data_IF_154171228934
#
_entry.id   IF_154171228934
#
_cell.length_a   1.000
_cell.length_b   1.000
_cell.length_c   1.000
_cell.angle_alpha   90.00
_cell.angle_beta   90.00
_cell.angle_gamma   90.00
#
_symmetry.space_group_name_H-M   'P 1'
#
loop_
_entity.id
_entity.type
_entity.pdbx_description
1 polymer ?
#
# COMPACT_ATOMS: atom_id res chain seq x y z
N UNK A 1 12.77 11.71 -2.44
CA UNK A 1 13.80 11.90 -3.36
C UNK A 1 14.44 10.48 -3.16
N UNK A 2 14.33 9.70 -2.10
CA UNK A 2 15.88 8.63 -1.60
C UNK A 2 14.92 7.87 -0.92
N UNK A 3 15.30 6.49 -1.39
CA UNK A 3 14.84 5.47 -0.05
C UNK A 3 16.07 5.42 0.66
N UNK A 4 15.82 4.72 2.15
CA UNK A 4 16.61 4.60 3.01
C UNK A 4 16.82 3.60 3.44
N UNK A 5 17.86 3.15 4.47
CA UNK A 5 18.00 1.56 4.55
C UNK A 5 17.34 0.74 5.18
N UNK A 6 16.06 1.33 5.71
CA UNK A 6 14.84 0.93 5.98
C UNK A 6 14.34 0.05 4.68
N UNK A 7 14.22 0.74 3.38
CA UNK A 7 13.49 -0.32 2.04
C UNK A 7 14.31 -1.35 1.91
N UNK A 8 15.66 -1.30 2.24
CA UNK A 8 16.45 -2.36 1.77
C UNK A 8 16.23 -4.00 1.66
N UNK A 9 15.82 -4.44 3.01
CA UNK A 9 15.05 -5.34 3.25
C UNK A 9 13.93 -5.88 2.11
N UNK A 10 13.17 -5.14 2.21
CA UNK A 10 12.13 -4.97 1.57
C UNK A 10 12.37 -5.11 -0.05
N UNK A 11 13.71 -4.80 -0.57
CA UNK A 11 14.03 -4.90 -1.99
C UNK A 11 14.49 -6.12 -2.20
N UNK A 12 15.38 -6.40 -1.00
CA UNK A 12 15.88 -7.78 -1.15
C UNK A 12 15.06 -8.88 -1.12
N UNK A 13 13.90 -9.06 -0.88
CA UNK A 13 12.76 -9.80 -0.72
C UNK A 13 12.44 -10.13 -2.17
N UNK A 14 11.93 -8.57 -2.46
CA UNK A 14 11.42 -8.55 -3.90
C UNK A 14 12.60 -9.25 -4.93
N UNK A 15 13.81 -8.67 -5.23
CA UNK A 15 14.81 -9.52 -5.48
C UNK A 15 15.02 -11.14 -5.58
N UNK A 16 14.89 -11.53 -4.39
CA UNK A 16 14.86 -13.14 -3.93
C UNK A 16 13.47 -13.48 -4.92
N UNK A 17 12.66 -13.06 -4.35
CA UNK A 17 10.94 -13.52 -5.09
C UNK A 17 11.19 -13.69 -7.16
N UNK A 18 11.81 -12.06 -7.11
CA UNK A 18 12.31 -12.52 -8.76
C UNK A 18 13.27 -13.35 -9.26
N UNK A 19 14.27 -13.62 -8.61
CA UNK A 19 14.87 -15.03 -8.84
C UNK A 19 14.63 -16.65 -8.99
N UNK A 20 13.55 -16.18 -7.94
CA UNK A 20 12.60 -17.71 -7.56
C UNK A 20 11.44 -17.70 -8.67
N UNK A 21 11.60 -16.52 -9.67
CA UNK A 21 10.60 -16.78 -11.11
C UNK A 21 9.33 -15.86 -10.90
N UNK A 22 9.25 -15.33 -9.73
CA UNK A 22 8.03 -14.61 -9.54
C UNK A 22 8.18 -13.22 -9.96
N UNK A 23 6.72 -12.74 -10.15
CA UNK A 23 6.64 -11.26 -10.86
C UNK A 23 6.91 -10.49 -9.75
N UNK A 24 7.82 -9.47 -9.29
CA UNK A 24 7.36 -8.59 -8.08
C UNK A 24 6.58 -7.15 -8.74
N UNK A 25 5.94 -6.87 -7.68
CA UNK A 25 5.05 -5.47 -7.82
C UNK A 25 5.60 -4.65 -7.05
N UNK A 26 6.28 -3.49 -7.54
CA UNK A 26 6.43 -2.07 -7.00
C UNK A 26 5.41 -1.27 -6.88
N UNK A 27 4.52 -1.42 -5.34
CA UNK A 27 3.57 0.08 -5.45
C UNK A 27 4.22 1.18 -5.15
N UNK A 28 3.79 2.32 -5.87
CA UNK A 28 4.08 3.41 -5.19
C UNK A 28 3.21 4.43 -4.81
N UNK A 29 3.37 5.19 -3.18
CA UNK A 29 2.04 5.88 -3.14
C UNK A 29 1.67 6.80 -3.61
N UNK A 30 1.82 7.48 -4.58
CA UNK A 30 1.65 8.64 -5.45
C UNK A 30 0.05 9.15 -5.08
N UNK A 31 -0.76 8.44 -4.97
CA UNK A 31 -2.22 8.85 -4.20
C UNK A 31 -2.49 9.14 -2.55
N UNK A 32 -1.71 7.86 -2.13
CA UNK A 32 -2.05 7.89 -0.49
C UNK A 32 -0.84 8.71 0.00
N UNK A 33 0.90 9.36 -0.60
CA UNK A 33 1.56 10.21 -0.14
C UNK A 33 0.31 11.44 -0.49
N UNK A 34 -0.56 11.79 -1.11
CA UNK A 34 -1.31 12.79 -0.36
C UNK A 34 -1.64 13.04 0.86
N UNK A 35 -2.22 11.82 1.50
CA UNK A 35 -2.42 11.67 2.85
C UNK A 35 -1.82 11.86 3.73
N UNK A 36 -0.59 11.01 3.47
CA UNK A 36 0.34 10.47 4.96
C UNK A 36 0.21 9.28 5.46
N UNK A 37 0.88 8.55 5.93
CA UNK A 37 0.87 7.47 6.95
C UNK A 37 1.00 7.71 8.15
N UNK A 38 -0.47 7.64 9.02
CA UNK A 38 -0.66 7.79 10.59
C UNK A 38 0.70 6.51 11.08
N UNK A 39 1.06 5.35 10.77
CA UNK A 39 1.77 4.52 11.71
C UNK A 39 3.50 5.15 12.09
N UNK A 40 3.69 6.05 11.28
CA UNK A 40 5.08 6.41 11.34
C UNK A 40 5.80 7.58 12.11
N UNK A 41 4.64 8.56 11.93
CA UNK A 41 5.67 9.99 12.58
C UNK A 41 4.36 11.03 12.97
N UNK A 42 4.97 11.64 13.85
CA UNK A 42 3.99 12.99 14.75
C UNK A 42 3.75 14.14 13.84
N UNK A 43 4.16 14.41 13.05
CA UNK A 43 3.93 15.65 11.82
C UNK A 43 2.99 15.11 10.80
N UNK A 44 2.12 16.37 10.87
CA UNK A 44 1.03 16.64 9.04
C UNK A 44 2.78 16.52 8.13
N UNK A 45 2.56 15.66 7.41
CA UNK A 45 3.42 15.35 6.43
C UNK A 45 2.79 17.36 5.48
N UNK A 46 3.15 17.97 4.94
CA UNK A 46 2.92 19.02 3.78
C UNK A 46 2.33 18.62 2.67
N UNK A 47 1.34 18.22 2.08
CA UNK A 47 0.51 18.09 1.09
C UNK A 47 1.18 18.40 -0.21
N UNK A 48 2.16 16.98 -0.65
CA UNK A 48 2.71 17.20 -2.22
C UNK A 48 1.71 17.44 -3.45
N UNK A 49 3.09 18.07 -3.95
CA UNK A 49 1.59 18.81 -5.33
C UNK A 49 2.34 17.35 -6.12
N UNK A 50 1.17 17.15 -6.89
CA UNK A 50 1.56 15.78 -8.19
C UNK A 50 2.96 15.98 -8.78
N UNK A 51 3.14 17.04 -9.66
CA UNK A 51 4.88 16.84 -9.59
C UNK A 51 5.76 16.37 -9.12
N UNK A 52 5.50 16.67 -7.39
CA UNK A 52 6.97 16.39 -6.39
C UNK A 52 6.72 14.62 -6.62
N UNK A 53 5.61 14.35 -6.68
CA UNK A 53 4.86 13.08 -6.20
C UNK A 53 5.41 12.04 -7.60
N UNK A 54 5.78 12.87 -8.69
CA UNK A 54 5.66 12.08 -9.77
C UNK A 54 7.40 12.02 -10.37
N UNK A 55 7.78 13.02 -9.85
CA UNK A 55 9.55 13.06 -9.80
C UNK A 55 9.95 12.02 -8.88
N UNK A 56 9.23 11.83 -7.33
CA UNK A 56 9.90 10.49 -6.81
C UNK A 56 9.52 9.38 -7.14
N UNK A 57 8.75 9.26 -7.85
CA UNK A 57 8.31 7.80 -8.21
C UNK A 57 9.17 7.35 -9.38
N UNK A 58 9.93 8.66 -10.21
CA UNK A 58 10.83 8.41 -11.09
C UNK A 58 12.48 7.86 -10.66
N UNK A 59 12.14 8.88 -9.38
CA UNK A 59 13.82 8.82 -8.48
C UNK A 59 13.41 7.23 -7.93
N UNK A 60 11.95 6.91 -7.40
CA UNK A 60 12.57 5.64 -6.61
C UNK A 60 12.73 3.99 -7.91
N UNK A 61 11.92 4.64 -8.97
CA UNK A 61 12.37 3.63 -10.17
C UNK A 61 13.79 3.14 -10.84
N UNK A 62 14.05 4.46 -10.19
CA UNK A 62 15.71 4.65 -10.89
C UNK A 62 16.55 3.94 -9.66
N UNK A 63 16.04 3.79 -8.66
CA UNK A 63 17.15 3.25 -7.07
C UNK A 63 16.38 1.90 -7.46
N UNK A 64 15.13 1.70 -7.29
CA UNK A 64 15.08 -0.01 -7.33
C UNK A 64 15.90 -0.63 -8.48
N UNK A 65 16.06 -0.32 -9.43
CA UNK A 65 16.16 -0.82 -10.89
C UNK A 65 17.53 -1.43 -10.74
N UNK A 66 18.41 -1.08 -9.50
CA UNK A 66 20.09 -1.42 -9.47
C UNK A 66 19.58 -2.86 -8.40
N UNK A 67 18.68 -3.21 -7.95
CA UNK A 67 17.91 -4.37 -7.40
C UNK A 67 17.47 -5.37 -8.22
N UNK A 68 16.18 -4.83 -8.52
CA UNK A 68 14.95 -5.49 -9.55
C UNK A 68 15.24 -5.50 -10.49
N UNK A 69 14.76 -6.19 -11.58
CA UNK A 69 15.01 -6.09 -13.10
C UNK A 69 12.94 -5.79 -13.67
N UNK A 70 13.18 -4.46 -13.90
CA UNK A 70 12.12 -3.77 -14.74
C UNK A 70 11.74 -4.27 -16.05
N UNK A 71 10.79 -4.80 -16.79
CA UNK A 71 10.33 -5.30 -18.35
C UNK A 71 9.40 -5.88 -18.65
N UNK A 72 9.31 -6.45 -19.57
CA UNK A 72 7.94 -7.28 -20.28
C UNK A 72 8.57 -8.76 -20.10
N UNK A 73 9.39 -9.39 -19.70
CA UNK A 73 9.41 -10.77 -19.64
C UNK A 73 8.69 -11.25 -18.30
N UNK A 74 8.43 -12.87 -18.58
CA UNK A 74 7.80 -13.27 -17.40
C UNK A 74 7.44 -13.20 -15.63
N UNK A 75 8.92 -12.61 -15.75
CA UNK A 75 9.20 -12.74 -13.95
C UNK A 75 9.50 -11.18 -13.57
N UNK A 76 10.05 -10.34 -14.90
CA UNK A 76 9.92 -9.01 -14.42
C UNK A 76 9.47 -8.25 -14.07
N UNK A 77 9.88 -7.20 -12.98
CA UNK A 77 9.21 -6.77 -12.02
C UNK A 77 8.44 -5.67 -12.81
N UNK A 78 7.07 -5.15 -12.13
CA UNK A 78 6.56 -3.88 -13.00
C UNK A 78 6.16 -3.11 -11.66
N UNK A 79 6.16 -1.70 -11.92
CA UNK A 79 5.82 -0.80 -11.49
C UNK A 79 4.36 0.04 -11.71
N UNK A 80 3.72 -0.14 -10.28
CA UNK A 80 2.53 0.58 -10.56
C UNK A 80 2.35 1.93 -9.26
N UNK A 81 1.07 3.05 -9.89
CA UNK A 81 1.40 3.97 -8.93
C UNK A 81 0.05 4.12 -8.43
N UNK A 82 -0.29 4.11 -6.87
CA UNK A 82 -1.64 3.57 -6.95
C UNK A 82 -2.43 5.26 -7.28
N UNK A 83 -1.98 6.19 -7.59
CA UNK A 83 -2.40 7.57 -8.07
C UNK A 83 -3.25 7.26 -9.18
N UNK A 84 -2.93 6.20 -9.92
CA UNK A 84 -3.60 6.00 -11.34
C UNK A 84 -5.27 5.39 -11.12
N UNK A 85 -5.52 4.78 -9.90
CA UNK A 85 -6.73 4.53 -8.99
C UNK A 85 -7.21 5.36 -8.19
N UNK A 86 -6.72 6.32 -7.59
CA UNK A 86 -7.55 6.59 -5.83
C UNK A 86 -7.14 8.49 -6.60
N UNK A 87 -6.99 8.44 -7.50
CA UNK A 87 -6.97 10.28 -7.68
C UNK A 87 -8.38 10.85 -8.58
N UNK A 88 -8.95 9.88 -9.17
CA UNK A 88 -10.25 9.73 -9.39
C UNK A 88 -11.46 8.82 -9.04
N UNK A 89 -11.42 8.46 -7.44
CA UNK A 89 -12.09 8.16 -7.11
C UNK A 89 -13.27 8.04 -6.55
N UNK A 90 -14.54 7.91 -7.07
CA UNK A 90 -15.44 8.62 -6.64
C UNK A 90 -15.70 8.09 -5.30
N UNK A 91 -16.41 9.60 -4.30
CA UNK A 91 -16.05 8.77 -2.85
C UNK A 91 -17.76 8.01 -2.75
N UNK A 92 -18.75 7.84 -2.97
CA UNK A 92 -19.86 7.54 -3.04
C UNK A 92 -19.98 6.13 -3.23
N UNK A 93 -19.41 6.16 -4.75
CA UNK A 93 -18.89 4.75 -4.99
C UNK A 93 -18.20 3.57 -4.59
N UNK A 94 -17.19 4.54 -4.15
CA UNK A 94 -16.43 3.81 -3.18
C UNK A 94 -16.39 3.31 -2.04
N UNK A 95 -17.59 4.37 -0.89
CA UNK A 95 -17.97 3.54 0.33
C UNK A 95 -18.72 2.58 0.20
N UNK A 96 -19.60 2.86 -1.13
CA UNK A 96 -20.66 1.79 -1.44
C UNK A 96 -19.95 0.30 -1.86
N UNK A 97 -18.93 0.39 -2.23
CA UNK A 97 -17.93 -1.10 -2.94
C UNK A 97 -17.21 -1.61 -2.34
N UNK A 98 -16.51 -0.53 -1.02
CA UNK A 98 -15.48 -0.82 -0.82
C UNK A 98 -15.69 -1.03 0.87
N UNK A 99 -16.07 0.71 1.06
CA UNK A 99 -15.88 1.40 2.80
C UNK A 99 -17.07 0.29 3.42
N UNK A 100 -18.55 -0.49 2.97
CA UNK A 100 -18.70 -1.46 3.71
C UNK A 100 -18.43 -2.79 3.82
N UNK A 101 -17.13 -3.22 3.56
CA UNK A 101 -16.22 -4.35 3.66
C UNK A 101 -15.67 -3.93 5.22
N UNK A 102 -15.65 -2.67 5.72
CA UNK A 102 -14.75 -2.36 7.06
C UNK A 102 -15.66 -1.95 8.12
N UNK A 103 -15.51 -2.88 8.73
CA UNK A 103 -15.80 -2.68 10.77
C UNK A 103 -15.14 -1.54 11.04
N UNK A 104 -15.42 -0.65 10.95
CA UNK A 104 -14.49 0.39 12.47
C UNK A 104 -14.36 -0.02 13.73
N UNK A 105 -15.30 -0.61 14.48
CA UNK A 105 -14.91 -1.42 15.75
C UNK A 105 -13.61 -2.43 15.73
N UNK A 106 -13.31 -3.47 14.28
CA UNK A 106 -12.29 -3.96 14.08
C UNK A 106 -11.23 -2.92 13.68
N UNK A 107 -11.39 -1.90 12.99
CA UNK A 107 -10.34 -1.47 11.89
C UNK A 107 -9.28 -0.27 13.70
N UNK A 108 -10.04 -0.09 15.02
CA UNK A 108 -10.05 0.55 15.90
C UNK A 108 -9.42 -0.82 17.06
N UNK A 109 -8.79 -1.45 16.60
CA UNK A 109 -8.21 -2.98 17.63
C UNK A 109 -6.74 -3.36 16.91
N UNK A 110 -6.44 -2.42 15.38
CA UNK A 110 -5.24 -2.21 14.98
C UNK A 110 -3.92 -1.72 15.90
N UNK A 111 -3.25 -1.99 16.30
CA UNK A 111 -1.94 -1.36 16.92
C UNK A 111 -1.75 0.05 16.75
N UNK A 112 -1.79 -0.05 15.50
CA UNK A 112 -1.29 1.57 14.90
C UNK A 112 -2.32 2.92 15.66
N UNK A 113 -3.90 2.52 15.22
CA UNK A 113 -4.71 2.97 15.56
C UNK A 113 -5.25 3.16 16.95
N UNK A 114 -4.91 2.68 18.40
CA UNK A 114 -4.65 2.59 19.46
C UNK A 114 -3.42 2.62 20.13
N UNK A 115 -2.25 3.35 19.51
CA UNK A 115 -1.31 3.88 19.81
C UNK A 115 -1.70 5.51 19.57
N UNK A 116 -2.00 5.87 18.62
CA UNK A 116 -2.54 6.77 18.03
C UNK A 116 -3.85 7.55 18.57
N UNK A 117 -4.76 7.03 18.57
CA UNK A 117 -5.87 7.24 19.62
C UNK A 117 -5.31 7.62 21.05
N UNK A 118 -4.52 7.01 21.60
CA UNK A 118 -3.92 7.35 23.16
C UNK A 118 -2.71 9.12 23.03
N UNK A 119 -2.54 9.31 21.65
CA UNK A 119 -1.86 10.81 21.82
C UNK A 119 -3.37 12.08 21.26
N UNK A 120 -2.73 13.38 22.19
CA UNK A 120 -3.33 14.23 21.99
C UNK A 120 -3.76 14.17 20.42
N UNK A 121 -5.09 15.12 20.52
CA UNK A 121 -6.21 15.19 19.12
C UNK A 121 -6.07 14.01 18.46
N UNK A 122 -5.95 12.65 19.05
CA UNK A 122 -6.88 11.32 18.80
C UNK A 122 -6.70 10.67 17.26
N UNK A 123 -7.17 10.07 16.82
CA UNK A 123 -7.24 9.24 15.63
C UNK A 123 -8.50 10.30 14.51
N UNK A 124 -8.10 10.93 13.59
CA UNK A 124 -8.95 11.58 12.43
C UNK A 124 -9.60 10.57 11.48
N UNK A 125 -10.38 10.98 11.08
CA UNK A 125 -11.08 10.55 10.00
C UNK A 125 -10.53 9.84 8.25
N UNK A 126 -9.39 10.86 8.26
CA UNK A 126 -8.85 10.84 7.44
C UNK A 126 -7.29 9.90 7.77
N UNK A 127 -6.70 9.94 8.76
CA UNK A 127 -5.70 9.06 9.23
C UNK A 127 -6.30 7.46 9.23
N UNK A 128 -7.55 7.19 9.82
CA UNK A 128 -8.29 6.04 9.61
C UNK A 128 -8.61 5.59 8.16
N UNK A 129 -9.32 6.69 7.05
CA UNK A 129 -8.85 5.92 5.87
C UNK A 129 -7.80 5.32 5.12
N UNK A 130 -6.34 5.25 5.53
CA UNK A 130 -5.42 4.93 4.93
C UNK A 130 -5.44 3.71 4.82
N UNK A 131 -5.82 3.01 6.29
CA UNK A 131 -5.85 1.24 6.05
C UNK A 131 -7.19 0.78 4.43
N UNK A 132 -7.98 1.77 4.52
CA UNK A 132 -9.12 0.98 3.99
C UNK A 132 -8.51 1.35 2.48
N UNK A 133 -7.83 2.61 2.36
CA UNK A 133 -6.94 3.01 0.79
C UNK A 133 -6.14 1.88 0.50
N UNK A 134 -4.90 1.58 1.61
CA UNK A 134 -4.12 0.45 1.45
C UNK A 134 -4.29 -1.09 1.08
N UNK A 135 -6.11 -1.06 1.83
CA UNK A 135 -6.55 -2.20 1.50
C UNK A 135 -6.98 -2.40 0.34
N UNK A 136 -7.66 -1.24 -0.61
CA UNK A 136 -8.17 -1.16 -1.61
C UNK A 136 -6.90 -1.31 -2.72
N UNK A 137 -5.62 -0.76 -2.53
CA UNK A 137 -4.51 -0.98 -3.25
C UNK A 137 -4.37 -2.75 -3.73
N UNK A 138 -4.31 -3.14 -2.46
CA UNK A 138 -3.75 -4.74 -2.52
C UNK A 138 -5.06 -5.27 -3.44
N UNK A 139 -6.46 -5.01 -3.18
CA UNK A 139 -7.26 -5.61 -3.63
C UNK A 139 -7.28 -5.23 -5.42
N UNK A 140 -7.02 -4.13 -6.08
CA UNK A 140 -6.77 -3.35 -7.20
C UNK A 140 -5.46 -4.41 -8.03
N UNK A 141 -4.37 -4.66 -7.70
CA UNK A 141 -3.50 -5.44 -7.56
C UNK A 141 -3.91 -6.93 -7.60
N UNK A 142 -4.59 -7.74 -7.18
CA UNK A 142 -4.86 -8.95 -6.29
C UNK A 142 -5.87 -9.08 -8.20
N UNK A 143 -6.84 -7.91 -8.44
CA UNK A 143 -7.74 -8.11 -9.29
C UNK A 143 -6.93 -7.37 -11.11
N UNK A 144 -6.48 -6.75 -11.12
CA UNK A 144 -5.78 -6.52 -12.36
C UNK A 144 -4.71 -6.69 -12.45
N UNK A 145 -4.14 -7.46 -11.31
CA UNK A 145 -2.92 -8.34 -11.87
C UNK A 145 -2.12 -9.68 -11.36
N UNK A 146 -3.46 -10.06 -10.84
CA UNK A 146 -3.20 -11.87 -10.48
C UNK A 146 -2.62 -11.62 -8.95
N UNK A 147 -2.02 -10.05 -8.37
CA UNK A 147 -1.20 -10.42 -7.03
C UNK A 147 -1.64 -10.77 -6.03
N UNK A 148 -1.14 -12.02 -5.56
CA UNK A 148 -1.52 -12.70 -4.80
C UNK A 148 -0.62 -12.72 -3.20
N UNK A 149 0.24 -11.87 -2.76
CA UNK A 149 1.19 -11.63 -1.74
C UNK A 149 1.79 -10.37 -1.62
N UNK A 150 1.13 -9.91 -0.32
CA UNK A 150 1.74 -8.29 -0.14
C UNK A 150 2.64 -8.61 0.56
N UNK A 151 3.65 -7.98 0.82
CA UNK A 151 4.45 -8.13 1.58
C UNK A 151 4.78 -6.49 2.40
N UNK A 152 5.69 -6.56 3.30
CA UNK A 152 6.21 -4.99 3.93
C UNK A 152 6.70 -4.96 5.23
N UNK A 153 7.04 -4.42 6.34
CA UNK A 153 7.65 -3.69 7.46
C UNK A 153 6.31 -4.31 8.11
N UNK A 154 6.55 -4.89 9.83
CA UNK A 154 5.45 -4.98 10.74
C UNK A 154 4.50 -4.23 10.96
N UNK A 155 4.92 -2.90 11.11
CA UNK A 155 4.17 -1.64 10.88
C UNK A 155 2.83 -1.43 9.99
N UNK A 156 2.97 -2.29 8.83
CA UNK A 156 2.14 -2.62 7.53
C UNK A 156 0.92 -3.61 8.09
N UNK A 157 1.08 -4.38 8.77
CA UNK A 157 0.82 -5.80 9.09
C UNK A 157 -1.09 -5.67 9.03
N UNK A 158 -1.38 -4.71 9.76
CA UNK A 158 -2.61 -4.55 10.27
C UNK A 158 -3.32 -3.66 8.52
N UNK A 159 -2.62 -3.22 7.95
CA UNK A 159 -2.97 -2.58 6.36
C UNK A 159 -2.79 -3.62 5.57
N UNK A 160 -2.32 -4.67 5.56
CA UNK A 160 -2.31 -6.07 4.86
C UNK A 160 -2.89 -7.06 4.56
N UNK A 161 -3.58 -6.82 6.23
CA UNK A 161 -4.81 -7.83 6.53
C UNK A 161 -5.81 -7.38 6.38
N UNK A 162 -6.11 -5.51 6.13
CA UNK A 162 -7.41 -5.67 5.61
C UNK A 162 -7.44 -5.58 4.39
N UNK A 163 -6.03 -5.76 3.42
CA UNK A 163 -6.03 -6.20 1.95
C UNK A 163 -6.91 -7.51 1.77
N UNK A 164 -5.94 -7.96 2.33
CA UNK A 164 -6.83 -9.87 2.29
C UNK A 164 -8.06 -9.86 2.60
N UNK A 165 -8.41 -9.54 3.89
CA UNK A 165 -10.08 -9.63 4.37
C UNK A 165 -10.46 -9.29 3.13
N UNK A 166 -10.58 -7.55 2.61
CA UNK A 166 -11.50 -6.79 1.57
C UNK A 166 -11.78 -8.12 -0.15
N UNK A 167 -10.06 -8.81 -0.24
CA UNK A 167 -10.10 -9.94 -0.94
C UNK A 167 -10.69 -10.99 -1.38
N UNK A 168 -11.29 -11.60 -0.20
CA UNK A 168 -12.24 -12.26 0.44
C UNK A 168 -13.10 -12.44 0.55
N UNK A 169 -13.96 -11.10 0.97
CA UNK A 169 -15.66 -10.64 1.05
C UNK A 169 -16.06 -10.20 -0.08
N UNK A 170 -14.79 -9.70 -1.15
CA UNK A 170 -15.37 -9.26 -2.13
C UNK A 170 -15.37 -10.30 -3.87
N UNK A 171 -14.32 -11.30 -3.02
CA UNK A 171 -14.14 -12.35 -4.57
C UNK A 171 -14.84 -14.08 -4.37
N UNK A 172 -15.20 -14.25 -2.71
CA UNK A 172 -15.32 -15.40 -1.72
C UNK A 172 -13.87 -16.29 -1.60
N UNK A 173 -12.83 -16.13 -2.10
CA UNK A 173 -11.43 -16.59 -2.16
C UNK A 173 -10.79 -16.68 -1.05
N UNK A 174 -9.72 -17.53 -0.91
CA UNK A 174 -8.90 -17.35 0.40
C UNK A 174 -7.42 -17.77 -0.07
N UNK A 175 -7.32 -16.47 -0.92
CA UNK A 175 -5.82 -16.93 -1.71
C UNK A 175 -4.96 -16.02 -1.81
N UNK A 176 -5.34 -15.08 -1.29
CA UNK A 176 -4.21 -13.44 -0.91
C UNK A 176 -3.46 -13.51 0.43
N UNK A 177 -2.42 -13.81 0.43
CA UNK A 177 -1.76 -13.53 1.63
C UNK A 177 -1.18 -12.61 2.23
N UNK A 178 -0.54 -11.95 3.40
CA UNK A 178 0.19 -10.86 3.54
C UNK A 178 1.66 -11.67 4.67
N UNK A 179 2.85 -10.96 4.28
CA UNK A 179 3.85 -11.59 4.93
C UNK A 179 5.04 -10.16 5.93
N UNK A 180 5.41 -10.16 6.51
CA UNK A 180 5.93 -9.29 7.61
C UNK A 180 7.58 -9.39 7.87
#
# INVERSE_FOLDING_TARGET
>A
DSLHVGHFMTLVLMKRLQMAGNKPIALIGGGTGMIGDPSGRSDMRSMMTNEIIDHNCECFKKQMSKFIHFGEEANDAKMRNNADWLRNLDFMEFMREVGVHFNVANMLRARAYENRMAREGGLTFFEMSYMILQGYDFYRLYKDEGCNLEFGGDDQWSNMLAGTDLIRKKTGKDDAYAMT
#
